data_IF_544894047652
#
_entry.id   IF_544894047652
#
_cell.length_a   1.000
_cell.length_b   1.000
_cell.length_c   1.000
_cell.angle_alpha   90.00
_cell.angle_beta   90.00
_cell.angle_gamma   90.00
#
_symmetry.space_group_name_H-M   'P 1'
#
loop_
_entity.id
_entity.type
_entity.pdbx_description
1 polymer ?
#
# COMPACT_ATOMS: atom_id res chain seq x y z
N UNK A 1 -18.14 10.63 -36.29
CA UNK A 1 -16.45 10.02 -35.58
C UNK A 1 -17.77 8.97 -34.61
N UNK A 2 -16.98 7.82 -34.90
CA UNK A 2 -17.64 7.05 -33.79
C UNK A 2 -17.18 6.70 -32.88
N UNK A 3 -17.50 6.91 -31.59
CA UNK A 3 -16.77 7.15 -30.03
C UNK A 3 -16.64 5.60 -29.50
N UNK A 4 -15.38 5.20 -28.94
CA UNK A 4 -15.16 4.18 -28.30
C UNK A 4 -16.17 4.06 -26.98
N UNK A 5 -16.98 3.34 -26.72
CA UNK A 5 -17.74 3.08 -25.03
C UNK A 5 -17.33 2.04 -24.72
N UNK A 6 -16.61 1.64 -23.40
CA UNK A 6 -16.65 0.48 -22.77
C UNK A 6 -17.53 0.54 -21.49
N UNK A 7 -18.37 -0.69 -22.01
CA UNK A 7 -19.45 -1.00 -20.82
C UNK A 7 -19.04 -1.58 -19.63
N UNK A 8 -17.98 -1.60 -19.17
CA UNK A 8 -17.51 -1.89 -18.26
C UNK A 8 -16.96 -0.56 -16.91
N UNK A 9 -17.10 0.67 -17.54
CA UNK A 9 -16.33 1.98 -17.21
C UNK A 9 -16.97 2.00 -15.67
N UNK A 10 -18.15 1.26 -15.27
CA UNK A 10 -18.40 1.89 -13.96
C UNK A 10 -17.85 0.93 -13.38
N UNK A 11 -17.71 -0.51 -13.90
CA UNK A 11 -16.81 -1.34 -12.87
C UNK A 11 -15.54 -1.07 -12.28
N UNK A 12 -14.57 -0.38 -13.56
CA UNK A 12 -13.51 0.17 -13.48
C UNK A 12 -13.24 1.09 -13.02
N UNK A 13 -14.18 2.27 -12.33
CA UNK A 13 -14.17 3.26 -11.55
C UNK A 13 -14.13 2.56 -9.67
N UNK A 14 -15.40 1.75 -10.14
CA UNK A 14 -15.28 0.99 -8.64
C UNK A 14 -14.49 0.20 -8.34
N UNK A 15 -13.49 -0.75 -9.19
CA UNK A 15 -12.42 -0.60 -8.57
C UNK A 15 -11.05 -0.51 -8.52
N UNK A 16 -10.63 1.02 -9.14
CA UNK A 16 -10.26 2.01 -8.97
C UNK A 16 -10.32 2.53 -7.10
N UNK A 17 -11.85 2.41 -7.20
CA UNK A 17 -11.98 3.20 -5.83
C UNK A 17 -11.57 2.50 -4.93
N UNK A 18 -12.08 1.06 -4.53
CA UNK A 18 -11.43 -0.12 -3.72
C UNK A 18 -9.82 0.02 -4.02
N UNK A 19 -8.90 0.10 -5.07
CA UNK A 19 -7.42 -0.27 -4.78
C UNK A 19 -7.27 1.05 -4.13
N UNK A 20 -7.61 2.33 -4.02
CA UNK A 20 -7.27 3.75 -3.48
C UNK A 20 -7.49 3.40 -1.59
N UNK A 21 -8.92 2.72 -1.55
CA UNK A 21 -9.51 2.55 -0.04
C UNK A 21 -8.39 1.78 0.53
N UNK A 22 -8.12 0.92 -0.22
CA UNK A 22 -7.08 -0.78 0.48
C UNK A 22 -5.36 0.13 0.51
N UNK A 23 -5.22 1.10 -0.51
CA UNK A 23 -3.70 2.11 -0.03
C UNK A 23 -3.90 2.52 0.99
N UNK A 24 -4.98 3.45 1.16
CA UNK A 24 -5.26 4.15 2.33
C UNK A 24 -4.91 3.12 3.61
N UNK A 25 -5.70 2.32 4.06
CA UNK A 25 -5.24 1.36 5.08
C UNK A 25 -4.08 1.11 5.39
N UNK A 26 -3.73 0.32 4.29
CA UNK A 26 -2.34 -0.15 4.53
C UNK A 26 -1.19 0.91 5.02
N UNK A 27 -1.56 2.37 4.50
CA UNK A 27 -0.67 3.35 5.13
C UNK A 27 -0.93 3.96 6.26
N UNK A 28 -2.02 3.53 6.72
CA UNK A 28 -2.41 3.98 8.13
C UNK A 28 -2.19 3.33 9.25
N UNK A 29 -1.79 1.74 8.69
CA UNK A 29 -0.96 0.56 9.82
C UNK A 29 0.58 0.66 9.36
N UNK A 30 0.92 0.89 8.50
CA UNK A 30 2.64 1.47 8.14
C UNK A 30 2.52 2.71 9.58
N UNK A 31 1.82 3.89 9.31
CA UNK A 31 1.79 5.15 10.50
C UNK A 31 2.11 3.90 11.75
N UNK A 32 0.65 3.27 12.01
CA UNK A 32 0.92 2.64 13.21
C UNK A 32 2.17 1.74 13.57
N UNK A 33 2.51 1.23 12.74
CA UNK A 33 3.74 0.56 13.35
C UNK A 33 4.89 1.25 13.49
N UNK A 34 5.45 2.79 12.67
CA UNK A 34 6.13 2.99 12.69
C UNK A 34 6.39 3.92 14.19
N UNK A 35 5.26 4.65 14.92
CA UNK A 35 5.07 5.17 16.00
C UNK A 35 5.02 4.20 17.04
N UNK A 36 4.81 2.76 16.46
CA UNK A 36 4.89 1.64 17.80
C UNK A 36 6.44 1.56 17.85
N UNK A 37 7.38 1.47 16.78
CA UNK A 37 8.78 1.15 17.01
C UNK A 37 9.75 2.18 17.60
N UNK A 38 9.01 3.46 17.71
CA UNK A 38 9.54 4.68 17.63
C UNK A 38 9.33 4.33 19.81
N UNK A 39 7.99 4.23 20.17
CA UNK A 39 7.72 4.17 21.54
C UNK A 39 8.27 2.89 22.06
N UNK A 40 8.52 2.00 20.97
CA UNK A 40 9.64 0.41 21.57
C UNK A 40 11.05 1.20 21.61
N UNK A 41 11.59 1.82 21.07
CA UNK A 41 12.51 2.39 20.76
C UNK A 41 12.82 2.79 22.41
N UNK A 42 12.14 4.15 22.31
CA UNK A 42 12.09 4.86 23.51
C UNK A 42 11.97 4.48 25.22
N UNK A 43 11.29 3.07 25.29
CA UNK A 43 11.27 2.00 26.18
C UNK A 43 12.34 1.64 26.14
N UNK A 44 12.89 1.16 25.48
CA UNK A 44 14.40 0.56 25.52
C UNK A 44 15.73 1.38 26.10
N UNK A 45 15.22 3.14 26.06
CA UNK A 45 16.41 3.95 26.33
C UNK A 45 15.97 3.67 27.43
N UNK A 46 14.60 4.16 27.85
CA UNK A 46 14.41 4.35 29.13
C UNK A 46 14.85 3.09 30.17
N UNK A 47 14.79 1.86 29.79
CA UNK A 47 15.44 0.29 30.57
C UNK A 47 16.60 0.55 30.74
N UNK A 48 17.54 0.90 29.76
CA UNK A 48 19.00 1.08 29.73
C UNK A 48 19.36 2.40 30.61
N UNK A 49 18.76 3.21 30.38
CA UNK A 49 19.24 4.48 31.48
C UNK A 49 18.64 4.22 32.90
N UNK A 50 17.57 3.48 33.07
CA UNK A 50 17.31 3.36 34.93
C UNK A 50 18.29 2.05 35.05
N UNK A 51 18.80 1.21 34.18
CA UNK A 51 19.67 0.09 34.15
C UNK A 51 21.15 0.30 35.20
N UNK A 52 21.15 1.79 33.95
CA UNK A 52 22.83 2.32 34.39
C UNK A 52 22.94 3.28 35.66
N UNK A 53 21.55 3.45 35.93
CA UNK A 53 21.72 4.45 37.13
C UNK A 53 21.84 3.35 38.59
N UNK A 54 20.79 2.20 38.45
CA UNK A 54 21.09 1.30 39.77
C UNK A 54 22.50 0.69 39.68
N UNK A 55 23.13 0.54 38.46
CA UNK A 55 24.90 0.10 38.20
C UNK A 55 25.43 1.20 39.33
N UNK A 56 25.03 2.77 38.80
CA UNK A 56 25.98 3.40 39.62
C UNK A 56 25.87 3.77 41.34
N UNK A 57 24.90 3.60 41.21
CA UNK A 57 24.21 3.47 42.95
C UNK A 57 24.51 2.17 43.70
N UNK A 58 24.50 0.93 42.90
CA UNK A 58 25.57 -0.24 43.28
C UNK A 58 26.79 -0.09 43.60
N UNK A 59 27.52 -0.04 42.71
CA UNK A 59 28.83 -0.16 42.29
C UNK A 59 29.78 1.16 43.72
N UNK A 60 28.90 2.64 44.00
CA UNK A 60 29.58 3.52 44.93
C UNK A 60 29.13 2.79 46.34
N UNK A 61 28.42 1.86 45.96
CA UNK A 61 28.10 0.90 47.78
C UNK A 61 29.84 -0.12 47.72
N UNK A 62 29.70 -0.38 46.72
CA UNK A 62 31.64 -1.47 46.73
C UNK A 62 32.62 -0.79 47.54
N UNK A 63 32.71 0.54 47.08
CA UNK A 63 33.95 1.49 46.91
C UNK A 63 33.77 2.26 48.49
N UNK A 64 33.43 2.07 49.72
CA UNK A 64 33.62 1.67 51.01
C UNK A 64 33.62 3.44 51.84
N UNK A 65 32.87 4.29 50.61
CA UNK A 65 32.82 5.56 51.21
C UNK A 65 30.83 5.69 51.98
N UNK A 66 31.49 5.36 53.47
CA UNK A 66 29.97 5.10 54.32
C UNK A 66 28.89 6.31 53.87
N UNK A 67 28.34 5.86 53.20
CA UNK A 67 26.85 6.72 52.82
C UNK A 67 25.72 5.49 52.71
N UNK A 68 25.39 5.97 53.71
CA UNK A 68 23.78 5.02 54.37
C UNK A 68 23.00 4.60 53.06
N UNK A 69 23.20 3.54 52.68
CA UNK A 69 22.44 3.24 51.28
C UNK A 69 21.02 3.30 51.38
N UNK A 70 20.50 3.47 50.89
CA UNK A 70 18.54 4.00 50.73
C UNK A 70 18.09 2.55 50.12
N UNK A 71 17.86 1.37 50.95
CA UNK A 71 17.81 0.10 50.51
C UNK A 71 16.17 0.14 49.74
N UNK A 72 15.53 1.17 50.55
CA UNK A 72 14.19 1.39 50.15
C UNK A 72 14.00 2.34 48.61
N UNK A 73 15.17 2.96 48.20
CA UNK A 73 15.16 3.73 47.04
C UNK A 73 15.84 2.71 45.85
N UNK A 74 16.63 2.00 46.06
CA UNK A 74 16.49 0.75 45.43
C UNK A 74 15.96 -0.30 45.01
N UNK A 75 15.06 -0.43 45.70
CA UNK A 75 14.01 -1.25 45.57
C UNK A 75 12.86 -1.25 45.43
N UNK A 76 12.13 0.32 45.23
CA UNK A 76 11.34 0.54 44.34
C UNK A 76 12.03 1.25 42.89
N UNK A 77 13.27 1.27 42.92
CA UNK A 77 13.71 1.45 41.12
C UNK A 77 13.83 0.45 40.90
N UNK A 78 14.07 -0.77 41.34
CA UNK A 78 14.23 -2.32 40.60
C UNK A 78 12.53 -2.38 40.26
N UNK A 79 11.96 -2.26 41.09
CA UNK A 79 10.45 -2.56 40.88
C UNK A 79 10.12 -1.07 39.51
N UNK A 80 10.59 0.03 39.61
CA UNK A 80 10.26 0.78 38.27
C UNK A 80 10.72 0.17 37.53
N UNK A 81 11.67 -0.20 36.75
CA UNK A 81 12.45 -1.19 36.07
C UNK A 81 11.92 -2.45 35.83
N UNK A 82 11.16 -3.26 36.66
CA UNK A 82 10.07 -4.32 36.07
C UNK A 82 9.30 -4.10 35.34
N UNK A 83 8.12 -2.67 35.87
CA UNK A 83 6.97 -2.37 35.50
C UNK A 83 7.58 -1.80 33.86
N UNK A 84 8.52 -1.62 33.75
CA UNK A 84 9.12 -0.86 32.85
C UNK A 84 9.22 -1.75 31.67
N UNK A 85 10.09 -2.95 32.11
CA UNK A 85 10.84 -3.75 30.79
C UNK A 85 8.91 -4.62 30.47
N UNK A 86 7.86 -5.22 31.74
CA UNK A 86 6.84 -5.17 31.14
C UNK A 86 6.12 -4.85 30.29
N UNK A 87 6.10 -3.95 30.44
CA UNK A 87 5.87 -2.39 29.15
C UNK A 87 6.06 -2.78 27.99
N UNK A 88 7.49 -2.72 27.97
CA UNK A 88 8.01 -2.66 26.59
C UNK A 88 8.18 -4.31 25.95
N UNK A 89 7.51 -5.22 26.57
CA UNK A 89 7.22 -6.60 26.16
C UNK A 89 5.62 -6.00 25.59
N UNK A 90 4.54 -5.70 26.11
CA UNK A 90 4.17 -5.64 26.08
C UNK A 90 3.28 -4.88 24.56
N UNK A 91 4.65 -3.86 24.10
CA UNK A 91 4.59 -3.34 23.15
C UNK A 91 4.72 -4.17 22.04
N UNK A 92 6.07 -4.97 21.66
CA UNK A 92 6.76 -5.65 21.12
C UNK A 92 5.39 -6.66 20.39
N UNK A 93 4.59 -7.35 21.86
CA UNK A 93 3.50 -8.28 21.13
C UNK A 93 2.28 -7.30 20.48
N UNK A 94 1.81 -5.91 20.96
CA UNK A 94 1.22 -5.09 19.75
C UNK A 94 1.74 -5.05 18.37
N UNK A 95 3.31 -4.88 18.20
CA UNK A 95 3.98 -4.82 17.10
C UNK A 95 4.18 -5.97 16.16
N UNK A 96 3.66 -7.55 17.06
CA UNK A 96 3.47 -8.60 16.42
C UNK A 96 2.15 -8.68 15.58
N UNK A 97 1.02 -8.25 16.75
CA UNK A 97 -0.23 -8.28 16.48
C UNK A 97 -0.51 -7.24 15.34
N UNK A 98 0.22 -5.85 15.00
CA UNK A 98 0.00 -4.94 14.06
C UNK A 98 0.89 -5.79 12.44
N UNK A 99 1.48 -6.19 12.41
CA UNK A 99 2.27 -6.95 11.62
C UNK A 99 1.67 -8.20 10.69
N UNK A 100 0.80 -8.89 11.55
CA UNK A 100 -0.48 -9.66 10.86
C UNK A 100 -1.29 -8.93 10.43
N UNK A 101 -1.86 -7.77 10.63
CA UNK A 101 -2.69 -7.11 10.72
C UNK A 101 -2.41 -6.64 9.20
N UNK A 102 -0.68 -6.08 8.79
CA UNK A 102 -0.25 -5.41 8.27
C UNK A 102 -0.19 -6.31 6.67
N UNK A 103 0.17 -7.61 7.03
CA UNK A 103 0.20 -8.76 5.91
C UNK A 103 -0.92 -8.95 5.48
N UNK A 104 -2.02 -9.08 6.16
CA UNK A 104 -3.55 -9.31 5.56
C UNK A 104 -3.95 -7.71 4.44
N UNK A 105 -3.46 -6.72 5.23
CA UNK A 105 -3.88 -5.46 4.49
C UNK A 105 -3.11 -5.54 3.07
N UNK A 106 -1.97 -5.84 2.89
CA UNK A 106 -1.03 -5.87 1.92
C UNK A 106 -1.69 -6.87 0.64
N UNK A 107 -1.98 -8.04 1.44
CA UNK A 107 -2.47 -9.15 0.78
C UNK A 107 -4.06 -8.45 -0.38
N UNK A 108 -4.85 -8.00 0.81
CA UNK A 108 -6.33 -7.62 0.67
C UNK A 108 -5.87 -6.17 -0.96
N UNK A 109 -4.66 -5.19 -0.59
CA UNK A 109 -4.33 -4.68 -1.65
C UNK A 109 -3.60 -5.19 -2.74
N UNK A 110 -3.20 -6.10 -3.13
CA UNK A 110 -2.77 -6.71 -4.08
C UNK A 110 -4.01 -7.86 -4.76
N UNK A 111 -4.77 -8.04 -4.14
CA UNK A 111 -6.16 -8.42 -4.96
C UNK A 111 -6.51 -7.69 -5.33
N UNK A 112 -7.06 -6.37 -5.00
CA UNK A 112 -7.68 -5.00 -5.53
C UNK A 112 -6.77 -4.56 -6.55
N UNK A 113 -5.16 -4.52 -6.50
CA UNK A 113 -4.54 -3.87 -7.91
C UNK A 113 -4.66 -5.09 -8.99
N UNK A 114 -4.58 -6.40 -8.76
CA UNK A 114 -5.01 -7.34 -9.96
C UNK A 114 -6.14 -7.56 -10.35
N UNK A 115 -7.57 -7.01 -9.48
CA UNK A 115 -8.83 -7.12 -9.97
C UNK A 115 -9.20 -6.17 -10.57
N UNK A 116 -8.18 -4.51 -10.61
CA UNK A 116 -8.45 -3.51 -11.55
C UNK A 116 -7.39 -3.71 -12.70
N UNK A 117 -6.09 -3.80 -12.68
CA UNK A 117 -5.60 -4.68 -13.98
C UNK A 117 -6.32 -5.55 -14.73
N UNK A 118 -6.75 -6.52 -14.60
CA UNK A 118 -7.92 -6.98 -14.84
C UNK A 118 -9.13 -6.20 -15.81
N UNK A 119 -9.29 -5.51 -15.59
CA UNK A 119 -10.25 -4.93 -16.17
C UNK A 119 -9.85 -3.74 -16.63
N UNK A 120 -8.31 -3.05 -16.59
CA UNK A 120 -8.24 -1.99 -17.86
C UNK A 120 -7.91 -3.26 -18.70
N UNK A 121 -6.85 -4.39 -18.63
CA UNK A 121 -6.39 -4.89 -19.72
C UNK A 121 -7.82 -5.35 -20.60
N UNK A 122 -8.87 -5.84 -20.27
CA UNK A 122 -10.30 -6.07 -20.62
C UNK A 122 -10.56 -4.70 -21.82
N UNK A 123 -10.38 -3.52 -21.24
CA UNK A 123 -10.70 -2.52 -21.65
C UNK A 123 -9.73 -1.92 -23.04
N UNK A 124 -8.81 -2.61 -23.20
CA UNK A 124 -7.44 -2.27 -23.53
C UNK A 124 -7.66 -3.10 -24.99
N UNK A 125 -7.80 -4.67 -24.70
CA UNK A 125 -8.35 -5.50 -25.45
C UNK A 125 -9.32 -5.16 -26.50
N UNK A 126 -10.22 -4.64 -26.02
CA UNK A 126 -12.12 -4.44 -26.39
C UNK A 126 -11.54 -2.63 -27.26
N UNK A 127 -10.58 -1.90 -26.65
CA UNK A 127 -10.33 -0.76 -27.60
C UNK A 127 -9.37 -0.96 -28.74
N UNK A 128 -8.66 -1.70 -28.82
CA UNK A 128 -7.57 -2.61 -29.65
C UNK A 128 -8.66 -3.22 -30.86
N UNK A 129 -9.29 -3.98 -30.50
CA UNK A 129 -10.44 -4.63 -31.45
C UNK A 129 -11.43 -3.51 -32.09
N UNK A 130 -12.02 -2.75 -31.29
CA UNK A 130 -13.21 -1.77 -31.96
C UNK A 130 -12.21 -0.86 -32.99
N UNK A 131 -10.66 -0.45 -32.25
CA UNK A 131 -9.54 0.16 -33.68
C UNK A 131 -9.78 -0.66 -35.00
N UNK A 132 -9.36 -1.77 -34.56
CA UNK A 132 -9.36 -2.60 -35.83
C UNK A 132 -10.99 -2.38 -36.53
N UNK A 133 -11.72 -3.02 -36.37
CA UNK A 133 -13.14 -3.11 -36.87
C UNK A 133 -13.22 -1.49 -37.50
N UNK A 134 -13.26 -0.58 -36.64
CA UNK A 134 -13.21 1.30 -37.67
C UNK A 134 -12.34 0.79 -38.96
N UNK A 135 -10.78 0.66 -38.39
CA UNK A 135 -10.20 0.93 -39.97
C UNK A 135 -10.67 -0.48 -40.87
N UNK A 136 -11.15 -1.38 -41.06
CA UNK A 136 -12.07 -2.46 -41.57
C UNK A 136 -13.26 -1.77 -42.32
N UNK A 137 -13.86 -1.00 -41.48
CA UNK A 137 -15.17 -0.47 -41.98
C UNK A 137 -14.77 1.04 -43.15
N UNK A 138 -13.36 1.18 -42.78
CA UNK A 138 -13.14 3.21 -43.26
C UNK A 138 -12.55 2.46 -44.43
N UNK A 139 -11.59 0.89 -44.85
CA UNK A 139 -11.35 0.40 -45.82
C UNK A 139 -12.18 -0.05 -46.98
N UNK A 140 -13.39 -0.63 -46.11
CA UNK A 140 -14.49 -1.04 -46.92
C UNK A 140 -15.16 0.16 -48.00
N UNK A 141 -15.46 1.22 -46.87
CA UNK A 141 -16.22 2.56 -47.49
C UNK A 141 -15.37 3.02 -48.59
N UNK A 142 -13.78 2.89 -48.53
CA UNK A 142 -12.88 3.93 -49.59
C UNK A 142 -12.90 2.67 -50.85
N UNK A 143 -12.75 1.19 -50.67
CA UNK A 143 -13.11 0.78 -51.61
C UNK A 143 -14.06 0.37 -52.78
N UNK A 144 -15.19 0.44 -51.64
CA UNK A 144 -16.79 1.54 -52.27
C UNK A 144 -16.92 2.51 -53.29
N UNK A 145 -16.30 3.17 -52.47
CA UNK A 145 -16.20 4.72 -53.57
C UNK A 145 -15.10 4.58 -54.37
N UNK A 146 -14.24 3.71 -54.61
CA UNK A 146 -13.53 3.54 -55.80
C UNK A 146 -13.76 2.92 -56.83
N UNK A 147 -14.63 2.06 -56.26
CA UNK A 147 -15.14 0.78 -57.09
C UNK A 147 -16.75 1.87 -58.01
N UNK A 148 -17.07 2.56 -57.11
CA UNK A 148 -18.79 3.28 -58.14
C UNK A 148 -17.74 4.43 -59.09
N UNK A 149 -16.41 5.04 -58.44
CA UNK A 149 -15.82 6.14 -59.26
C UNK A 149 -15.51 5.45 -61.00
N UNK A 150 -14.40 4.31 -60.79
CA UNK A 150 -14.22 3.47 -62.05
C UNK A 150 -15.51 2.88 -62.77
N UNK A 151 -16.63 2.87 -62.67
CA UNK A 151 -17.87 2.58 -62.86
C UNK A 151 -18.63 3.59 -63.44
N UNK A 152 -18.36 4.96 -63.16
CA UNK A 152 -18.31 5.97 -63.75
C UNK A 152 -17.78 7.04 -65.08
N UNK A 153 -16.48 6.44 -64.59
CA UNK A 153 -15.69 6.91 -65.64
C UNK A 153 -15.67 6.05 -66.60
N UNK A 154 -15.67 4.31 -66.74
CA UNK A 154 -15.87 3.83 -67.69
C UNK A 154 -17.52 4.44 -68.61
N UNK A 155 -18.54 4.62 -67.62
CA UNK A 155 -19.79 5.00 -68.59
C UNK A 155 -19.44 6.38 -69.56
N UNK A 156 -18.30 7.51 -68.86
CA UNK A 156 -18.37 8.12 -69.78
C UNK A 156 -17.70 8.04 -71.01
N UNK A 157 -16.79 6.87 -70.93
CA UNK A 157 -16.03 6.41 -72.10
C UNK A 157 -16.45 5.82 -72.66
N UNK A 158 -17.65 5.35 -73.02
CA UNK A 158 -18.56 4.87 -73.72
C UNK A 158 -19.63 5.79 -74.13
N UNK A 159 -19.85 7.20 -74.00
CA UNK A 159 -20.56 7.95 -74.52
C UNK A 159 -19.75 8.87 -75.36
N UNK A 160 -18.77 8.67 -75.47
CA UNK A 160 -17.91 9.76 -75.93
C UNK A 160 -16.68 9.46 -77.90
#
# INVERSE_FOLDING_TARGET
MAKFVFNLEAVRKQRTALEKQRMVAVAELERERLTLEDRIRAAHESVEAERLELREQLSGMREGEGRLVDLRGVRFQAGAAVVLRARTQQLVLQLAGLHKRLEKAREELRQAVAARKAVDLLRDRRFEEWRRELARREAMTLDELATMRGVRDEATEVQA
#
